data_IF_842011152138
#
_entry.id   IF_842011152138
#
_cell.length_a   1.000
_cell.length_b   1.000
_cell.length_c   1.000
_cell.angle_alpha   90.00
_cell.angle_beta   90.00
_cell.angle_gamma   90.00
#
_symmetry.space_group_name_H-M   'P 1'
#
loop_
_entity.id
_entity.type
_entity.pdbx_description
1 polymer ?
#
# COMPACT_ATOMS: atom_id res chain seq x y z
N UNK A 1 -27.79 13.43 -6.11
CA UNK A 1 -27.87 11.82 -4.73
C UNK A 1 -27.56 10.66 -5.38
N UNK A 2 -28.11 10.33 -6.15
CA UNK A 2 -27.46 9.13 -7.04
C UNK A 2 -25.84 8.66 -6.99
N UNK A 3 -25.17 10.25 -7.96
CA UNK A 3 -23.78 10.00 -8.44
C UNK A 3 -22.92 9.95 -6.96
N UNK A 4 -23.20 11.01 -6.19
CA UNK A 4 -22.71 11.54 -4.90
C UNK A 4 -22.92 9.44 -3.97
N UNK A 5 -23.92 9.44 -3.91
CA UNK A 5 -23.68 7.65 -3.11
C UNK A 5 -22.62 6.26 -3.94
N UNK A 6 -22.84 6.65 -5.32
CA UNK A 6 -21.62 5.83 -6.64
C UNK A 6 -20.52 6.34 -5.94
N UNK A 7 -20.15 7.46 -5.74
CA UNK A 7 -18.95 7.86 -5.66
C UNK A 7 -18.30 7.46 -4.54
N UNK A 8 -19.09 7.51 -3.30
CA UNK A 8 -18.83 7.35 -1.76
C UNK A 8 -18.25 5.84 -1.61
N UNK A 9 -19.66 5.23 -2.08
CA UNK A 9 -19.25 3.60 -2.19
C UNK A 9 -17.68 2.94 -2.93
N UNK A 10 -17.49 3.69 -3.83
CA UNK A 10 -16.32 3.70 -4.23
C UNK A 10 -15.56 3.87 -3.60
N UNK A 11 -15.22 5.08 -2.67
CA UNK A 11 -14.46 5.04 -2.08
C UNK A 11 -14.13 4.79 -0.70
N UNK A 12 -15.19 4.16 -0.01
CA UNK A 12 -14.92 3.01 0.95
C UNK A 12 -14.21 2.17 0.49
N UNK A 13 -15.06 1.09 -0.83
CA UNK A 13 -14.40 0.00 -1.39
C UNK A 13 -12.48 -0.08 -1.27
N UNK A 14 -12.23 1.13 -2.01
CA UNK A 14 -10.79 1.39 -1.94
C UNK A 14 -10.06 1.44 -0.60
N UNK A 15 -10.35 2.85 0.18
CA UNK A 15 -9.79 2.54 1.71
C UNK A 15 -9.60 1.19 2.17
N UNK A 16 -10.59 0.05 2.14
CA UNK A 16 -11.20 -1.30 2.78
C UNK A 16 -9.80 -2.22 2.25
N UNK A 17 -9.63 -1.83 0.41
CA UNK A 17 -8.75 -2.62 -0.04
C UNK A 17 -7.25 -1.84 0.48
N UNK A 18 -7.17 -0.97 0.73
CA UNK A 18 -5.51 0.15 1.04
C UNK A 18 -5.44 -0.76 2.13
N UNK A 19 -6.55 -0.43 3.78
CA UNK A 19 -6.45 -1.23 4.72
C UNK A 19 -5.58 -2.67 4.95
N UNK A 20 -6.64 -3.48 3.66
CA UNK A 20 -6.16 -5.07 3.89
C UNK A 20 -4.62 -5.37 3.40
N UNK A 21 -4.15 -4.23 2.09
CA UNK A 21 -3.00 -4.08 1.65
C UNK A 21 -2.11 -3.96 2.81
N UNK A 22 -2.50 -2.94 3.66
CA UNK A 22 -1.33 -2.08 4.85
C UNK A 22 -0.89 -3.40 5.84
N UNK A 23 -2.17 -4.24 6.30
CA UNK A 23 -2.14 -5.31 7.26
C UNK A 23 -1.52 -6.67 6.80
N UNK A 24 -1.33 -6.84 5.13
CA UNK A 24 -0.80 -7.41 4.40
C UNK A 24 0.93 -7.37 4.28
N UNK A 25 1.06 -5.75 4.09
CA UNK A 25 2.50 -5.74 4.26
C UNK A 25 3.40 -5.92 5.56
N UNK A 26 2.53 -5.57 6.92
CA UNK A 26 2.98 -5.63 7.89
C UNK A 26 2.90 -7.49 8.07
N UNK A 27 2.20 -8.36 7.74
CA UNK A 27 2.49 -9.78 7.62
C UNK A 27 3.91 -10.30 6.79
N UNK A 28 4.22 -9.80 5.83
CA UNK A 28 5.03 -10.00 5.29
C UNK A 28 6.14 -9.38 5.29
N UNK A 29 6.42 -8.76 6.67
CA UNK A 29 7.61 -7.73 6.98
C UNK A 29 8.95 -8.94 6.58
N UNK A 30 9.50 -8.42 6.01
CA UNK A 30 10.82 -8.94 5.14
C UNK A 30 11.71 -9.18 6.77
N UNK A 31 12.26 -10.51 6.84
CA UNK A 31 12.75 -11.20 7.94
C UNK A 31 13.89 -11.99 7.23
N UNK A 32 15.22 -11.06 7.73
CA UNK A 32 17.10 -11.51 7.71
C UNK A 32 16.74 -13.08 8.68
N UNK A 33 17.68 -13.94 7.53
CA UNK A 33 18.21 -15.20 7.99
C UNK A 33 19.86 -14.90 7.88
N UNK A 34 20.61 -15.18 8.60
CA UNK A 34 22.07 -14.86 8.96
C UNK A 34 22.32 -16.19 8.45
N UNK A 35 23.03 -16.08 7.68
CA UNK A 35 23.47 -17.23 6.54
C UNK A 35 25.56 -16.76 6.68
N UNK A 36 26.08 -18.37 6.86
CA UNK A 36 27.51 -18.10 6.61
C UNK A 36 27.56 -18.23 5.22
N UNK A 37 29.12 -17.11 4.72
CA UNK A 37 29.43 -16.96 3.40
C UNK A 37 30.46 -18.42 3.32
N UNK A 38 29.87 -19.12 1.81
CA UNK A 38 31.08 -20.51 1.66
C UNK A 38 32.37 -19.37 1.51
N UNK A 39 33.04 -18.89 1.59
CA UNK A 39 34.67 -17.97 1.47
C UNK A 39 35.13 -17.62 2.39
N UNK A 40 34.44 -16.97 3.79
CA UNK A 40 34.63 -16.57 4.29
C UNK A 40 34.26 -17.47 5.82
N UNK A 41 34.99 -16.55 7.14
CA UNK A 41 34.59 -16.85 8.49
C UNK A 41 33.27 -15.69 9.20
N UNK A 42 33.28 -15.01 7.49
CA UNK A 42 31.70 -14.02 7.89
C UNK A 42 30.29 -14.64 7.99
N UNK A 43 29.36 -13.92 8.51
CA UNK A 43 28.24 -14.10 8.66
C UNK A 43 27.11 -13.01 7.66
N UNK A 44 26.56 -13.11 6.96
CA UNK A 44 25.51 -11.93 6.01
C UNK A 44 24.19 -12.41 5.81
N UNK A 45 23.34 -10.79 6.10
CA UNK A 45 21.92 -11.31 6.57
C UNK A 45 21.05 -11.25 5.04
N UNK A 46 20.79 -12.53 4.93
CA UNK A 46 19.97 -12.63 3.52
C UNK A 46 18.57 -12.55 3.94
N UNK A 47 17.96 -11.37 3.19
CA UNK A 47 16.64 -10.69 3.76
C UNK A 47 16.13 -11.53 2.63
N UNK A 48 14.50 -11.94 3.26
CA UNK A 48 13.51 -11.95 2.35
C UNK A 48 13.02 -11.70 1.25
N UNK A 49 12.19 -11.96 0.31
CA UNK A 49 11.69 -11.37 -0.93
C UNK A 49 10.55 -9.76 -0.39
N UNK A 50 10.88 -8.27 -0.84
CA UNK A 50 10.47 -7.14 -0.52
C UNK A 50 8.87 -7.15 -1.02
N UNK A 51 8.03 -8.41 -0.78
CA UNK A 51 6.98 -8.19 -0.71
C UNK A 51 5.97 -7.39 -0.35
N UNK A 52 6.61 -6.78 1.42
CA UNK A 52 5.85 -5.99 2.20
C UNK A 52 5.84 -4.42 1.76
N UNK A 53 7.48 -3.96 0.74
CA UNK A 53 7.26 -2.99 -0.07
C UNK A 53 6.35 -2.27 -0.93
N UNK A 54 5.79 -3.59 -1.64
CA UNK A 54 4.91 -3.59 -2.76
C UNK A 54 3.50 -3.51 -2.07
N UNK A 55 2.89 -4.01 -1.30
CA UNK A 55 2.14 -3.58 -0.59
C UNK A 55 1.38 -2.75 0.23
N UNK A 56 2.70 -2.37 0.93
CA UNK A 56 2.69 -0.94 1.15
C UNK A 56 2.37 0.07 0.56
N UNK A 57 3.71 0.28 -0.74
CA UNK A 57 3.09 1.44 -1.90
C UNK A 57 2.28 1.12 -2.29
N UNK A 58 1.39 0.41 -2.80
CA UNK A 58 -0.03 -0.18 -3.54
C UNK A 58 -1.06 0.93 -2.67
N UNK A 59 -1.39 -0.01 -1.14
CA UNK A 59 -1.80 0.63 -0.28
C UNK A 59 -1.80 2.25 -0.20
N UNK A 60 -0.61 2.55 -0.45
CA UNK A 60 -0.33 4.14 -0.78
C UNK A 60 -0.96 4.91 -1.51
N UNK A 61 -0.38 4.41 -2.82
CA UNK A 61 -1.17 4.61 -3.83
C UNK A 61 -2.79 4.59 -4.32
N UNK A 62 -3.47 3.77 -3.65
CA UNK A 62 -4.78 3.26 -3.23
C UNK A 62 -5.81 4.59 -3.23
N UNK A 63 -4.92 4.98 -1.46
CA UNK A 63 -4.93 6.29 -0.97
C UNK A 63 -5.05 7.63 -1.39
N UNK A 64 -4.17 7.71 -2.28
CA UNK A 64 -3.95 9.29 -3.12
C UNK A 64 -4.47 9.50 -4.61
N UNK A 65 -5.01 8.17 -4.99
CA UNK A 65 -6.48 8.00 -5.84
C UNK A 65 -7.21 8.54 -5.16
N UNK A 66 -7.95 7.86 -4.11
CA UNK A 66 -9.30 8.13 -3.84
C UNK A 66 -9.24 9.88 -3.39
N UNK A 67 -8.19 10.50 -2.88
CA UNK A 67 -8.15 11.91 -2.53
C UNK A 67 -7.78 12.72 -4.01
N UNK A 68 -6.79 11.98 -4.75
CA UNK A 68 -7.56 13.25 -5.67
C UNK A 68 -8.89 13.17 -6.49
N UNK A 69 -9.28 12.27 -6.50
CA UNK A 69 -11.07 11.29 -6.98
C UNK A 69 -11.42 12.94 -6.61
N UNK A 70 -11.86 12.85 -4.33
CA UNK A 70 -12.15 13.49 -3.91
C UNK A 70 -12.08 15.32 -4.36
N UNK A 71 -10.92 14.98 -4.55
CA UNK A 71 -10.69 16.78 -4.46
C UNK A 71 -10.20 16.97 -5.95
N UNK A 72 -11.09 16.26 -7.08
CA UNK A 72 -11.64 16.43 -8.21
C UNK A 72 -13.24 16.98 -8.12
N UNK A 73 -13.62 16.11 -7.94
CA UNK A 73 -15.19 15.83 -7.54
C UNK A 73 -15.80 17.37 -6.72
N UNK A 74 -15.13 17.57 -5.47
CA UNK A 74 -15.46 18.65 -4.53
C UNK A 74 -14.65 20.15 -5.30
N UNK A 75 -13.75 20.13 -6.20
CA UNK A 75 -13.36 21.63 -6.95
C UNK A 75 -14.67 22.52 -7.27
N UNK A 76 -14.78 23.67 -6.38
CA UNK A 76 -15.56 24.72 -6.97
C UNK A 76 -14.82 24.53 -8.41
N UNK A 77 -15.88 24.64 -9.93
CA UNK A 77 -15.71 25.44 -11.08
C UNK A 77 -14.96 26.57 -10.63
N UNK A 78 -14.34 27.15 -11.05
CA UNK A 78 -14.13 28.40 -10.95
C UNK A 78 -15.06 29.21 -11.94
N UNK A 79 -15.65 30.22 -11.13
CA UNK A 79 -16.66 31.09 -11.86
C UNK A 79 -16.54 32.49 -10.99
#
# INVERSE_FOLDING_TARGET
MAVSVSILAIIISLHLIAFVFAVGAERRRSTAKIVPDEYDERTYCMYASDASTVYGLSAFGLLLISQTVLNGVTRCPYK
#
